data_IF_103407950485
#
_entry.id   IF_103407950485
#
_cell.length_a   1.000
_cell.length_b   1.000
_cell.length_c   1.000
_cell.angle_alpha   90.00
_cell.angle_beta   90.00
_cell.angle_gamma   90.00
#
_symmetry.space_group_name_H-M   'P 1'
#
loop_
_entity.id
_entity.type
_entity.pdbx_description
1 polymer ?
#
# COMPACT_ATOMS: atom_id res chain seq x y z
N UNK A 1 4.11 -16.89 10.54
CA UNK A 1 2.99 -15.88 10.26
C UNK A 1 1.78 -16.01 10.22
N UNK A 2 1.58 -14.49 10.72
CA UNK A 2 0.45 -14.67 11.58
C UNK A 2 -0.68 -14.29 10.26
N UNK A 3 -2.11 -15.07 10.00
CA UNK A 3 -2.54 -14.33 9.11
C UNK A 3 -3.53 -12.99 9.44
N UNK A 4 -3.35 -12.05 9.17
CA UNK A 4 -3.94 -10.67 9.52
C UNK A 4 -5.82 -11.26 9.02
N UNK A 5 -6.45 -11.33 10.55
CA UNK A 5 -7.58 -11.69 10.34
C UNK A 5 -8.44 -10.44 9.64
N UNK A 6 -8.83 -10.74 8.50
CA UNK A 6 -10.04 -10.30 7.64
C UNK A 6 -11.53 -9.87 8.00
N UNK A 7 -12.06 -8.97 8.08
CA UNK A 7 -13.21 -9.23 8.43
C UNK A 7 -13.90 -9.64 7.06
N UNK A 8 -14.91 -10.63 7.42
CA UNK A 8 -15.75 -11.41 6.47
C UNK A 8 -16.74 -10.19 5.61
N UNK A 9 -16.75 -10.22 4.36
CA UNK A 9 -17.44 -9.56 3.87
C UNK A 9 -19.10 -10.27 3.25
N UNK A 10 -19.99 -9.66 4.09
CA UNK A 10 -21.59 -10.02 3.79
C UNK A 10 -21.71 -10.65 2.52
N UNK A 11 -22.65 -11.47 2.06
CA UNK A 11 -22.96 -11.50 0.95
C UNK A 11 -23.77 -10.67 0.13
N UNK A 12 -23.91 -10.39 -1.34
CA UNK A 12 -24.43 -8.72 -1.76
C UNK A 12 -24.17 -7.52 -1.74
N UNK A 13 -23.05 -7.28 -0.85
CA UNK A 13 -22.54 -5.77 -0.62
C UNK A 13 -21.24 -6.14 -1.06
N UNK A 14 -21.21 -6.00 -2.49
CA UNK A 14 -19.28 -5.27 -2.94
C UNK A 14 -18.56 -4.68 -2.22
N UNK A 15 -18.60 -4.17 -1.04
CA UNK A 15 -17.67 -3.37 -0.48
C UNK A 15 -16.22 -3.72 -0.49
N UNK A 16 -15.46 -3.27 -0.90
CA UNK A 16 -13.95 -3.76 -0.70
C UNK A 16 -13.71 -3.56 0.81
N UNK A 17 -13.34 -4.69 1.38
CA UNK A 17 -12.53 -4.82 2.36
C UNK A 17 -11.28 -3.91 2.60
N UNK A 18 -11.57 -3.48 4.05
CA UNK A 18 -10.56 -2.59 4.79
C UNK A 18 -9.62 -3.19 5.49
N UNK A 19 -8.45 -3.61 5.81
CA UNK A 19 -7.19 -4.02 6.58
C UNK A 19 -7.47 -3.42 8.51
N UNK A 20 -7.94 -4.15 9.33
CA UNK A 20 -7.79 -4.04 10.52
C UNK A 20 -6.63 -3.19 11.56
N UNK A 21 -5.64 -2.92 9.76
CA UNK A 21 -4.24 -2.34 10.87
C UNK A 21 -4.72 -0.90 11.11
N UNK A 22 -4.28 -0.27 11.88
CA UNK A 22 -4.28 1.22 12.55
C UNK A 22 -3.83 2.08 11.32
N UNK A 23 -3.89 3.18 11.30
CA UNK A 23 -2.89 3.61 10.16
C UNK A 23 -2.35 4.74 10.96
N UNK A 24 -1.24 4.46 10.51
CA UNK A 24 0.14 5.64 11.03
C UNK A 24 -0.28 6.46 10.68
N UNK A 25 1.22 7.77 11.34
CA UNK A 25 1.04 9.02 11.20
C UNK A 25 1.68 10.15 10.16
N UNK A 26 2.13 8.73 9.71
CA UNK A 26 2.50 8.88 8.06
C UNK A 26 1.94 8.85 6.54
N UNK A 27 0.73 8.01 6.64
CA UNK A 27 -0.16 7.39 6.16
C UNK A 27 -1.17 8.47 6.82
N UNK A 28 -1.41 8.72 7.89
CA UNK A 28 -2.71 9.98 7.86
C UNK A 28 -2.28 11.29 7.21
N UNK A 29 -0.67 11.70 7.90
CA UNK A 29 -0.58 13.12 6.69
C UNK A 29 -0.65 12.91 5.94
N UNK A 30 -0.62 11.83 4.65
CA UNK A 30 -0.52 11.31 3.33
C UNK A 30 -1.88 11.64 2.91
N UNK A 31 -2.94 11.02 3.63
CA UNK A 31 -4.41 10.50 3.86
C UNK A 31 -5.66 11.98 3.73
N UNK A 32 -4.53 13.29 5.06
CA UNK A 32 -5.47 14.20 5.00
C UNK A 32 -6.30 15.09 4.12
N UNK A 33 -5.53 14.98 3.32
CA UNK A 33 -6.37 15.99 2.00
C UNK A 33 -6.56 15.59 0.87
N UNK A 34 -6.37 13.81 0.83
CA UNK A 34 -6.85 13.02 -0.68
C UNK A 34 -8.46 13.09 -0.60
N UNK A 35 -8.83 12.93 -2.14
CA UNK A 35 -10.29 12.91 -2.12
C UNK A 35 -10.39 11.65 -2.25
N UNK A 36 -11.55 10.90 -1.24
CA UNK A 36 -12.09 10.13 -0.45
C UNK A 36 -12.66 9.22 -1.90
N UNK A 37 -12.81 9.81 -2.79
CA UNK A 37 -13.76 9.17 -4.17
C UNK A 37 -12.69 8.65 -5.66
N UNK A 38 -11.47 9.27 -5.61
CA UNK A 38 -9.98 8.91 -6.31
C UNK A 38 -9.43 7.90 -5.32
N UNK A 39 -9.31 8.07 -3.86
CA UNK A 39 -8.74 7.06 -3.07
C UNK A 39 -9.54 5.94 -3.64
N UNK A 40 -10.56 5.92 -3.31
CA UNK A 40 -12.18 4.54 -4.14
C UNK A 40 -11.67 3.80 -5.26
N UNK A 41 -11.52 4.89 -6.41
CA UNK A 41 -11.22 4.60 -7.98
C UNK A 41 -9.41 3.99 -7.97
N UNK A 42 -8.95 4.44 -7.10
CA UNK A 42 -7.48 3.93 -6.76
C UNK A 42 -7.47 2.17 -6.21
N UNK A 43 -8.06 2.69 -5.21
CA UNK A 43 -8.57 1.11 -4.45
C UNK A 43 -8.84 -0.17 -5.41
N UNK A 44 -10.06 0.04 -6.26
CA UNK A 44 -10.44 -0.81 -7.30
C UNK A 44 -9.50 -0.94 -7.73
N UNK A 45 -9.02 -0.41 -8.78
CA UNK A 45 -7.83 -0.50 -9.76
C UNK A 45 -6.58 -1.65 -9.30
N UNK A 46 -6.50 -1.01 -7.70
CA UNK A 46 -4.76 -2.33 -7.15
C UNK A 46 -5.77 -3.08 -6.78
N UNK A 47 -6.95 -3.82 -6.19
CA UNK A 47 -7.72 -4.68 -6.30
C UNK A 47 -7.90 -5.86 -7.60
N UNK A 48 -7.88 -4.86 -8.52
CA UNK A 48 -8.15 -6.00 -10.10
C UNK A 48 -6.54 -6.30 -10.31
N UNK A 49 -5.62 -5.20 -9.61
CA UNK A 49 -4.26 -5.73 -10.17
C UNK A 49 -3.29 -7.00 -9.10
N UNK A 50 -4.19 -7.20 -7.85
CA UNK A 50 -3.61 -7.78 -6.74
C UNK A 50 -4.92 -8.98 -7.03
N UNK A 51 -5.54 -9.24 -8.28
CA UNK A 51 -6.08 -11.00 -8.75
C UNK A 51 -7.13 -10.98 -7.85
N UNK A 52 -7.87 -10.19 -7.40
CA UNK A 52 -9.10 -9.71 -6.58
C UNK A 52 -8.79 -10.42 -5.31
N UNK A 53 -7.83 -9.68 -4.64
CA UNK A 53 -7.64 -9.96 -3.37
C UNK A 53 -7.49 -8.79 -2.87
N UNK A 54 -7.42 -8.68 -0.95
CA UNK A 54 -7.31 -7.06 -0.70
C UNK A 54 -6.05 -7.14 0.19
N UNK A 55 -5.34 -6.27 0.49
CA UNK A 55 -4.64 -5.98 1.23
C UNK A 55 -3.01 -5.49 0.63
N UNK A 56 -1.85 -5.71 1.50
CA UNK A 56 -0.57 -5.56 0.38
C UNK A 56 -0.60 -6.41 -0.76
N UNK A 57 -0.24 -5.32 -1.70
CA UNK A 57 0.36 -5.54 -3.22
C UNK A 57 1.80 -6.38 -3.35
N UNK A 58 2.17 -8.08 -2.97
CA UNK A 58 3.62 -8.64 -3.29
C UNK A 58 4.28 -7.67 -4.36
N UNK A 59 5.74 -7.51 -4.23
CA UNK A 59 6.50 -7.03 -5.16
C UNK A 59 6.31 -5.41 -5.51
N UNK A 60 5.58 -4.50 -4.87
CA UNK A 60 5.17 -3.29 -5.13
C UNK A 60 5.28 -2.06 -4.48
N UNK A 61 6.84 -2.27 -4.22
CA UNK A 61 7.53 -1.55 -3.33
C UNK A 61 7.03 -0.18 -4.13
N UNK A 62 7.16 0.76 -3.49
CA UNK A 62 7.17 2.10 -3.69
C UNK A 62 7.66 3.33 -2.59
N UNK A 63 8.30 4.47 -3.67
CA UNK A 63 9.10 5.51 -2.38
C UNK A 63 7.49 6.74 -2.36
N UNK A 64 7.65 7.19 -1.28
CA UNK A 64 6.71 8.36 -1.33
C UNK A 64 7.47 9.81 -0.60
N UNK A 65 7.22 10.39 -1.29
CA UNK A 65 7.79 12.20 -0.55
C UNK A 65 6.74 12.84 0.72
N UNK A 66 6.92 12.16 1.60
CA UNK A 66 6.32 12.61 3.24
C UNK A 66 6.10 14.16 3.19
N UNK A 67 7.80 14.88 2.94
CA UNK A 67 7.89 16.39 2.94
C UNK A 67 8.79 16.44 2.11
N UNK A 68 8.42 17.81 0.95
CA UNK A 68 9.12 18.02 0.03
C UNK A 68 9.97 18.86 -0.18
N UNK A 69 11.26 17.97 -0.65
CA UNK A 69 12.37 18.26 -0.81
C UNK A 69 12.90 17.91 0.84
N UNK A 70 12.57 16.83 1.69
CA UNK A 70 13.38 16.38 2.60
C UNK A 70 13.11 15.35 2.99
N UNK A 71 11.99 14.46 2.88
CA UNK A 71 12.05 12.67 3.54
C UNK A 71 11.32 12.39 2.87
N UNK A 72 11.87 11.22 2.22
CA UNK A 72 10.78 9.95 1.00
C UNK A 72 10.81 8.70 2.22
N UNK A 73 9.78 8.25 1.97
CA UNK A 73 9.52 6.98 3.10
C UNK A 73 8.99 5.59 1.72
N UNK A 74 9.77 4.49 2.28
CA UNK A 74 9.76 3.29 1.29
C UNK A 74 8.30 2.66 1.82
N UNK A 75 7.32 2.73 0.56
CA UNK A 75 6.32 1.98 1.39
C UNK A 75 5.67 0.30 0.35
N UNK A 76 4.38 0.31 0.40
CA UNK A 76 3.94 -0.48 -0.67
C UNK A 76 3.21 -0.63 -1.48
N UNK A 77 2.21 -0.81 -2.60
CA UNK A 77 0.53 -0.68 -2.63
C UNK A 77 -0.53 -1.64 -2.07
N UNK A 78 -1.60 -1.06 -1.63
CA UNK A 78 -2.17 -2.32 -1.05
C UNK A 78 -3.69 -2.01 -1.66
N UNK A 79 -4.59 -2.89 -1.98
CA UNK A 79 -5.87 -3.50 -2.00
C UNK A 79 -6.99 -3.07 -1.47
N UNK A 80 -7.04 -1.30 -0.80
CA UNK A 80 -7.73 -1.35 0.42
C UNK A 80 -8.37 0.01 0.16
N UNK A 81 -9.30 0.37 0.66
CA UNK A 81 -10.13 1.67 0.01
C UNK A 81 -9.81 2.69 0.97
N UNK A 82 -9.01 2.37 2.41
CA UNK A 82 -9.09 3.21 3.14
C UNK A 82 -7.67 3.65 3.56
N UNK A 83 -6.59 2.43 3.07
CA UNK A 83 -5.28 2.50 3.12
C UNK A 83 -4.91 1.86 1.73
N UNK A 84 -4.74 2.77 0.40
CA UNK A 84 -3.88 2.08 -0.91
C UNK A 84 -2.87 1.98 -0.57
N UNK A 85 -1.77 2.62 0.05
CA UNK A 85 -0.14 2.47 0.38
C UNK A 85 -0.01 2.16 1.78
N UNK A 86 0.76 1.74 1.90
CA UNK A 86 1.17 1.14 3.26
C UNK A 86 2.87 1.82 3.39
N UNK A 87 3.16 2.89 4.39
CA UNK A 87 4.13 3.45 4.50
C UNK A 87 4.94 2.81 5.73
N UNK A 88 6.12 2.48 5.77
CA UNK A 88 6.95 1.82 6.67
C UNK A 88 7.81 2.83 7.86
N UNK A 89 7.27 2.98 8.67
CA UNK A 89 7.62 4.03 9.20
C UNK A 89 9.35 3.81 9.97
N UNK A 90 10.16 2.59 9.73
CA UNK A 90 11.48 2.54 9.76
C UNK A 90 12.26 2.84 8.99
N UNK A 91 11.35 3.14 8.07
CA UNK A 91 12.11 2.87 6.14
C UNK A 91 11.93 4.65 5.84
N UNK A 92 12.96 5.53 6.40
CA UNK A 92 11.94 6.86 5.94
C UNK A 92 13.68 7.66 5.90
N UNK A 93 14.24 8.37 4.55
CA UNK A 93 15.72 8.67 4.76
C UNK A 93 15.51 10.10 3.86
N UNK A 94 16.37 10.78 3.59
CA UNK A 94 16.75 12.16 3.38
C UNK A 94 17.25 12.20 1.41
N UNK A 95 16.75 11.38 1.47
CA UNK A 95 16.84 11.53 -0.36
C UNK A 95 16.14 10.43 -0.76
N UNK A 96 15.62 11.08 -2.14
CA UNK A 96 14.94 9.80 -3.45
C UNK A 96 15.67 8.91 -3.40
N UNK A 97 17.02 8.82 -3.59
CA UNK A 97 18.11 7.69 -4.53
C UNK A 97 18.36 6.55 -2.81
N UNK A 98 18.39 7.25 -1.88
CA UNK A 98 18.30 6.69 -1.11
C UNK A 98 17.36 5.58 -0.65
N UNK A 99 15.98 5.79 -0.69
CA UNK A 99 14.96 5.87 -0.67
C UNK A 99 14.16 4.41 -1.48
N UNK A 100 14.71 4.82 -2.75
CA UNK A 100 14.64 4.41 -4.22
C UNK A 100 15.74 2.94 -3.75
N UNK A 101 17.00 3.04 -3.85
CA UNK A 101 17.77 2.06 -3.15
C UNK A 101 17.32 0.61 -2.42
N UNK A 102 16.82 1.77 -1.38
CA UNK A 102 16.29 0.71 -0.16
C UNK A 102 14.91 -0.23 -0.64
N UNK A 103 14.18 0.38 -1.37
CA UNK A 103 12.76 -0.19 -1.85
C UNK A 103 13.15 -1.00 -2.87
N UNK A 104 14.27 -0.85 -3.95
CA UNK A 104 14.45 -1.92 -4.39
C UNK A 104 15.52 -3.33 -3.73
N UNK A 105 15.97 -2.80 -2.68
CA UNK A 105 17.02 -3.99 -1.87
C UNK A 105 15.56 -5.22 -1.54
N UNK A 106 14.70 -4.14 -0.87
CA UNK A 106 13.61 -4.87 0.15
C UNK A 106 13.24 -5.52 -0.91
N UNK A 107 12.44 -5.10 -2.09
CA UNK A 107 11.94 -6.12 -3.86
C UNK A 107 12.84 -7.12 -3.23
N UNK A 108 14.22 -7.27 -3.41
CA UNK A 108 15.18 -8.31 -3.95
C UNK A 108 15.20 -9.40 -3.02
N UNK A 109 15.09 -8.56 -1.43
CA UNK A 109 15.16 -9.62 -0.40
C UNK A 109 13.72 -10.55 -0.19
N UNK A 110 12.78 -10.17 -0.61
CA UNK A 110 11.54 -10.78 -0.01
C UNK A 110 11.60 -11.66 -1.29
N UNK A 111 11.96 -11.74 -2.61
CA UNK A 111 11.61 -11.99 -3.53
C UNK A 111 10.44 -12.79 -3.96
N UNK A 112 9.40 -11.71 -3.87
CA UNK A 112 8.18 -11.79 -3.59
C UNK A 112 7.61 -11.53 -5.10
N UNK A 113 7.25 -12.59 -6.05
CA UNK A 113 6.39 -12.76 -7.41
C UNK A 113 5.15 -11.71 -7.11
N UNK A 114 5.06 -10.80 -7.94
CA UNK A 114 4.22 -9.59 -8.39
C UNK A 114 2.90 -10.15 -8.66
N UNK A 115 1.57 -10.39 -8.63
CA UNK A 115 0.85 -11.06 -8.52
C UNK A 115 -0.06 -11.18 -10.29
N UNK A 116 0.43 -12.62 -10.99
CA UNK A 116 0.36 -12.71 -12.35
C UNK A 116 -1.13 -12.09 -12.67
N UNK A 117 -1.35 -11.37 -13.50
CA UNK A 117 -2.68 -10.42 -14.02
C UNK A 117 -3.45 -11.56 -15.06
N UNK A 118 -4.41 -11.85 -14.48
CA UNK A 118 -5.52 -12.03 -14.99
C UNK A 118 -5.56 -11.45 -16.18
N UNK A 119 -5.54 -11.64 -17.58
CA UNK A 119 -5.95 -10.97 -18.36
C UNK A 119 -6.94 -11.48 -19.32
#
# INVERSE_FOLDING_TARGET
MKKENMQEIPWGKETLGALDTPINDLEKKALQNLDVDKLNDMAECLFALNNRHYGPIPGTYMVMCVEPGKTWCVGQLSADRAKPFILFPDMVYSSEAEATKAAETLKAEKAESVPCRNI
#
